data_IF_423045522698
#
_entry.id   IF_423045522698
#
_cell.length_a   1.000
_cell.length_b   1.000
_cell.length_c   1.000
_cell.angle_alpha   90.00
_cell.angle_beta   90.00
_cell.angle_gamma   90.00
#
_symmetry.space_group_name_H-M   'P 1'
#
loop_
_entity.id
_entity.type
_entity.pdbx_description
1 polymer ?
#
# COMPACT_ATOMS: atom_id res chain seq x y z
N UNK A 1 -8.29 1.86 2.17
CA UNK A 1 -7.60 1.78 1.16
C UNK A 1 -7.10 0.56 0.27
N UNK A 2 -7.01 0.44 -0.50
CA UNK A 2 -6.51 -0.47 -1.40
C UNK A 2 -5.58 -0.82 -2.69
N UNK A 3 -5.10 -2.33 -1.98
CA UNK A 3 -3.57 -2.31 -2.87
C UNK A 3 -4.28 -3.66 -4.01
N UNK A 4 -3.86 -3.01 -5.72
CA UNK A 4 -4.13 -4.14 -6.59
C UNK A 4 -3.10 -4.92 -6.89
N UNK A 5 -3.21 -6.20 -6.29
CA UNK A 5 -2.09 -7.56 -6.71
C UNK A 5 -2.91 -7.86 -7.89
N UNK A 6 -1.82 -8.01 -9.15
CA UNK A 6 -1.60 -7.80 -10.75
C UNK A 6 -0.50 -8.48 -11.22
N UNK A 7 -0.69 -8.87 -12.36
CA UNK A 7 0.28 -9.56 -13.01
C UNK A 7 0.14 -10.40 -13.98
N UNK A 8 0.91 -11.25 -14.83
CA UNK A 8 0.29 -12.24 -15.92
C UNK A 8 -0.36 -13.34 -14.88
N UNK A 9 -0.89 -14.37 -16.18
CA UNK A 9 -1.74 -15.56 -15.40
C UNK A 9 -0.26 -16.33 -15.14
N UNK A 10 -0.66 -16.94 -14.18
CA UNK A 10 -0.28 -18.07 -13.45
C UNK A 10 1.35 -17.62 -12.51
N UNK A 11 1.64 -16.27 -12.68
CA UNK A 11 2.65 -15.58 -11.44
C UNK A 11 2.67 -16.26 -10.09
N UNK A 12 1.43 -16.86 -9.12
CA UNK A 12 1.04 -16.78 -8.17
C UNK A 12 0.68 -15.66 -7.32
N UNK A 13 0.12 -14.76 -8.07
CA UNK A 13 -0.82 -14.06 -7.40
C UNK A 13 -1.70 -14.64 -6.35
N UNK A 14 -2.58 -15.05 -6.89
CA UNK A 14 -4.03 -15.72 -5.57
C UNK A 14 -2.95 -16.85 -4.70
N UNK A 15 -2.00 -17.44 -4.93
CA UNK A 15 -0.95 -17.75 -3.68
C UNK A 15 -0.62 -17.09 -3.01
N UNK A 16 0.31 -15.92 -3.19
CA UNK A 16 0.34 -14.92 -2.40
C UNK A 16 -0.98 -14.33 -1.85
N UNK A 17 -2.08 -13.99 -2.47
CA UNK A 17 -3.31 -13.46 -1.49
C UNK A 17 -3.81 -14.60 -0.52
N UNK A 18 -3.77 -16.02 -0.65
CA UNK A 18 -4.03 -16.79 0.08
C UNK A 18 -2.98 -16.97 1.20
N UNK A 19 -2.24 -16.54 1.32
CA UNK A 19 -1.02 -16.64 2.28
C UNK A 19 -1.22 -14.72 2.70
N UNK A 20 -1.30 -14.13 2.41
CA UNK A 20 -2.14 -12.67 3.46
C UNK A 20 -3.45 -13.25 3.89
N UNK A 21 -3.85 -13.58 3.35
CA UNK A 21 -5.42 -14.07 4.20
C UNK A 21 -5.20 -15.03 4.74
N UNK A 22 -4.39 -16.19 5.11
CA UNK A 22 -4.22 -17.56 5.95
C UNK A 22 -5.22 -17.87 5.61
N UNK A 23 -5.60 -18.37 4.37
CA UNK A 23 -6.44 -19.35 3.83
C UNK A 23 -7.46 -19.26 4.00
N UNK A 24 -8.12 -18.12 5.18
CA UNK A 24 -9.71 -17.91 5.10
C UNK A 24 -10.64 -17.00 4.48
N UNK A 25 -10.30 -16.83 2.95
CA UNK A 25 -11.16 -16.08 1.64
C UNK A 25 -11.08 -17.41 1.04
N UNK A 26 -12.60 -17.83 0.51
CA UNK A 26 -12.60 -18.18 -0.85
C UNK A 26 -12.19 -17.35 -1.73
N UNK A 27 -11.26 -18.09 -2.84
CA UNK A 27 -10.66 -17.00 -3.95
C UNK A 27 -11.42 -17.60 -5.15
N UNK A 28 -11.91 -16.79 -5.81
CA UNK A 28 -12.66 -16.99 -7.17
C UNK A 28 -11.64 -17.03 -8.25
N UNK A 29 -11.38 -18.04 -9.22
CA UNK A 29 -9.95 -17.37 -10.62
C UNK A 29 -11.19 -16.85 -11.43
N UNK A 30 -12.32 -16.22 -11.56
CA UNK A 30 -12.86 -15.45 -12.70
C UNK A 30 -13.25 -13.99 -11.85
N UNK A 31 -12.69 -13.64 -11.17
CA UNK A 31 -13.41 -12.28 -10.39
C UNK A 31 -12.49 -12.26 -9.53
N UNK A 32 -12.32 -10.50 -9.29
CA UNK A 32 -11.65 -10.23 -7.82
C UNK A 32 -11.96 -10.45 -6.79
N UNK A 33 -10.70 -10.83 -6.18
CA UNK A 33 -10.75 -11.28 -4.62
C UNK A 33 -10.40 -9.87 -3.78
N UNK A 34 -11.36 -9.72 -2.62
CA UNK A 34 -11.13 -8.56 -1.89
C UNK A 34 -10.98 -8.87 -0.64
N UNK A 35 -9.95 -8.78 0.51
CA UNK A 35 -9.36 -9.16 1.83
C UNK A 35 -8.93 -8.16 2.45
N UNK A 36 -9.52 -7.35 3.42
CA UNK A 36 -8.68 -6.79 4.74
C UNK A 36 -7.67 -7.79 5.55
N UNK A 37 -6.48 -6.81 5.59
CA UNK A 37 -5.56 -7.69 5.94
C UNK A 37 -5.28 -6.67 7.05
N UNK A 38 -5.08 -7.61 8.44
CA UNK A 38 -4.49 -6.68 9.33
C UNK A 38 -2.81 -6.16 9.25
N UNK A 39 -2.48 -4.76 10.01
CA UNK A 39 -0.98 -4.92 9.90
C UNK A 39 -0.44 -4.87 11.29
N UNK A 40 0.74 -6.06 11.29
CA UNK A 40 1.84 -6.01 12.54
C UNK A 40 1.83 -4.67 12.82
N UNK A 41 1.90 -4.59 14.45
CA UNK A 41 2.23 -3.49 15.18
C UNK A 41 2.51 -3.81 16.30
N UNK A 42 3.89 -4.30 16.71
CA UNK A 42 4.30 -3.93 18.12
C UNK A 42 4.03 -2.64 19.15
N UNK A 43 3.77 -1.69 18.72
CA UNK A 43 3.71 -0.43 19.48
C UNK A 43 1.89 -0.73 19.98
N UNK A 44 1.57 -0.73 19.06
CA UNK A 44 -0.24 -1.43 19.70
C UNK A 44 -0.39 -2.64 20.45
N UNK A 45 0.39 -3.67 20.37
CA UNK A 45 0.23 -4.99 21.17
C UNK A 45 1.27 -4.06 22.37
N UNK A 46 2.07 -3.28 22.32
CA UNK A 46 2.44 -3.06 23.69
C UNK A 46 1.93 -1.71 24.38
N UNK A 47 1.07 -0.99 23.78
CA UNK A 47 -0.46 -0.36 24.30
C UNK A 47 -1.11 -1.19 25.06
N UNK A 48 -1.68 -2.15 24.57
CA UNK A 48 -2.43 -3.23 24.60
C UNK A 48 -1.73 -3.98 26.12
N UNK A 49 -0.65 -4.55 26.58
CA UNK A 49 -0.12 -4.94 27.19
C UNK A 49 -0.46 -4.12 28.81
N UNK A 50 -0.03 -2.55 28.11
CA UNK A 50 -0.30 -1.58 28.99
C UNK A 50 -2.04 -1.14 29.77
N UNK A 51 -2.36 -1.42 28.46
CA UNK A 51 -3.70 -0.69 28.94
C UNK A 51 -4.88 -2.30 29.00
N UNK A 52 -4.54 -2.90 28.87
CA UNK A 52 -5.15 -4.55 29.43
C UNK A 52 -6.71 -4.08 28.60
N UNK A 53 -6.69 -3.65 27.37
CA UNK A 53 -8.00 -3.05 26.39
C UNK A 53 -9.26 -4.25 26.56
N UNK A 54 -10.39 -4.32 26.52
CA UNK A 54 -11.51 -5.57 26.34
C UNK A 54 -11.39 -6.11 24.43
N UNK A 55 -10.20 -4.75 24.07
CA UNK A 55 -11.03 -5.33 22.43
C UNK A 55 -9.27 -4.58 21.88
N UNK A 56 -8.32 -5.35 21.27
CA UNK A 56 -7.17 -4.55 20.46
C UNK A 56 -7.66 -4.64 18.81
N UNK A 57 -7.60 -3.57 18.28
CA UNK A 57 -8.03 -3.27 16.88
C UNK A 57 -6.62 -2.88 16.05
N UNK A 58 -5.73 -3.80 15.31
CA UNK A 58 -4.83 -3.79 14.24
C UNK A 58 -5.19 -2.38 13.46
N UNK A 59 -4.60 -1.91 12.87
CA UNK A 59 -4.76 -0.96 10.88
C UNK A 59 -4.98 -2.08 9.99
N UNK A 60 -5.28 -1.48 9.27
CA UNK A 60 -5.78 -2.93 7.97
C UNK A 60 -5.50 -2.29 6.66
N UNK A 61 -5.54 -3.10 6.13
CA UNK A 61 -4.98 -2.30 4.26
C UNK A 61 -5.97 -3.89 3.51
N UNK A 62 -6.83 -3.29 2.68
CA UNK A 62 -7.53 -4.16 1.54
C UNK A 62 -6.49 -4.38 0.21
N UNK A 63 -6.58 -5.64 -0.01
CA UNK A 63 -6.13 -5.73 -0.94
C UNK A 63 -6.88 -6.66 -2.12
N UNK A 64 -6.53 -6.29 -3.32
CA UNK A 64 -7.73 -7.07 -4.63
C UNK A 64 -6.95 -7.73 -5.09
N UNK A 65 -6.51 -9.20 -4.83
CA UNK A 65 -6.66 -10.01 -6.04
C UNK A 65 -7.07 -10.28 -7.27
N UNK A 66 -6.13 -9.61 -8.52
CA UNK A 66 -7.23 -9.50 -10.12
C UNK A 66 -6.52 -11.08 -10.59
N UNK A 67 -7.80 -11.14 -11.44
CA UNK A 67 -7.88 -12.07 -12.17
C UNK A 67 -5.81 -11.69 -13.20
N UNK A 68 -5.20 -12.86 -13.48
CA UNK A 68 -4.09 -12.49 -14.58
C UNK A 68 -4.46 -11.57 -15.75
N UNK A 69 -3.84 -10.60 -15.61
CA UNK A 69 -3.90 -9.83 -17.23
C UNK A 69 -2.77 -10.53 -18.24
N UNK A 70 -3.86 -10.36 -19.74
CA UNK A 70 -2.83 -11.26 -20.27
C UNK A 70 -1.76 -10.05 -20.73
N UNK A 71 -0.64 -10.51 -21.38
CA UNK A 71 0.02 -9.48 -22.45
C UNK A 71 -0.39 -9.68 -24.31
N UNK A 72 -0.20 -8.90 -24.80
CA UNK A 72 0.08 -8.75 -26.40
C UNK A 72 -1.18 -8.06 -26.89
N UNK A 73 -1.33 -8.08 -27.76
CA UNK A 73 -2.40 -6.52 -28.70
C UNK A 73 -3.38 -7.32 -28.95
N UNK A 74 -3.40 -8.96 -29.37
CA UNK A 74 -4.85 -9.61 -29.34
C UNK A 74 -5.23 -9.65 -28.29
N UNK A 75 -4.83 -9.01 -26.96
CA UNK A 75 -5.76 -9.37 -25.47
C UNK A 75 -5.99 -8.03 -25.16
N UNK A 76 -6.07 -6.82 -25.93
CA UNK A 76 -6.33 -5.84 -25.28
C UNK A 76 -7.72 -5.38 -24.85
N UNK A 77 -7.97 -5.71 -25.73
CA UNK A 77 -10.08 -5.78 -25.02
C UNK A 77 -10.33 -6.08 -23.27
N UNK A 78 -9.45 -7.60 -23.27
CA UNK A 78 -10.11 -8.94 -21.91
C UNK A 78 -8.83 -8.07 -20.95
N UNK A 79 -7.84 -7.44 -21.21
CA UNK A 79 -6.89 -6.74 -20.66
C UNK A 79 -7.63 -5.20 -20.29
N UNK A 80 -8.31 -4.65 -20.93
CA UNK A 80 -8.96 -3.26 -20.48
C UNK A 80 -10.05 -3.24 -19.58
N UNK A 81 -10.96 -4.80 -20.04
CA UNK A 81 -12.00 -5.59 -18.50
C UNK A 81 -11.16 -5.51 -17.46
N UNK A 82 -10.20 -6.35 -17.19
CA UNK A 82 -9.65 -6.23 -16.27
C UNK A 82 -8.92 -5.24 -15.11
N UNK A 83 -7.95 -4.49 -16.19
CA UNK A 83 -8.11 -3.35 -15.62
C UNK A 83 -8.80 -1.83 -15.06
N UNK A 84 -10.44 -2.31 -15.38
CA UNK A 84 -11.47 -1.23 -14.56
C UNK A 84 -11.17 -1.67 -13.25
N UNK A 85 -11.05 -2.50 -12.62
CA UNK A 85 -10.72 -2.85 -11.38
C UNK A 85 -9.76 -1.92 -10.63
N UNK A 86 -8.64 -2.15 -11.54
CA UNK A 86 -7.09 -1.82 -11.04
C UNK A 86 -6.95 -0.06 -11.14
N UNK A 87 -7.94 0.38 -11.37
CA UNK A 87 -8.50 1.93 -11.86
C UNK A 87 -8.50 2.07 -10.14
N UNK A 88 -9.33 1.45 -9.68
CA UNK A 88 -9.59 1.72 -8.18
C UNK A 88 -8.96 1.45 -6.84
N UNK A 89 -7.76 1.31 -7.06
CA UNK A 89 -6.32 0.93 -6.39
C UNK A 89 -5.67 2.12 -5.83
N UNK A 90 -5.32 2.10 -5.15
CA UNK A 90 -4.32 3.61 -4.50
C UNK A 90 -2.66 2.87 -5.09
N UNK A 91 -2.50 1.95 -4.88
CA UNK A 91 -0.88 1.21 -5.29
C UNK A 91 -1.32 0.10 -5.59
N UNK A 92 0.22 -0.50 -6.52
CA UNK A 92 0.10 -1.95 -7.06
C UNK A 92 1.31 -2.82 -6.53
N UNK A 93 1.02 -4.19 -6.33
CA UNK A 93 1.32 -5.06 -5.93
C UNK A 93 1.60 -6.32 -7.65
N UNK A 94 2.59 -6.04 -8.25
CA UNK A 94 2.99 -6.53 -9.33
C UNK A 94 3.63 -8.04 -9.28
N UNK A 95 3.33 -9.29 -9.68
CA UNK A 95 3.86 -10.52 -9.40
C UNK A 95 4.44 -11.19 -10.43
N UNK A 96 5.52 -11.46 -10.56
CA UNK A 96 6.65 -12.17 -11.63
C UNK A 96 6.52 -13.45 -11.11
N UNK A 97 6.82 -13.95 -12.14
CA UNK A 97 7.30 -15.94 -11.94
C UNK A 97 8.72 -15.77 -12.20
N UNK A 98 9.42 -16.30 -10.67
CA UNK A 98 10.84 -16.80 -11.38
C UNK A 98 10.63 -17.96 -10.33
N UNK A 99 9.83 -18.96 -10.11
CA UNK A 99 10.45 -20.74 -9.99
C UNK A 99 9.70 -21.53 -10.89
N UNK A 100 9.58 -20.98 -12.03
CA UNK A 100 9.48 -21.75 -13.24
C UNK A 100 11.17 -22.16 -13.94
N UNK A 101 11.98 -21.34 -13.85
CA UNK A 101 13.34 -20.92 -14.05
C UNK A 101 14.38 -20.46 -12.96
N UNK A 102 15.78 -20.73 -13.18
CA UNK A 102 16.43 -19.88 -12.86
C UNK A 102 16.51 -18.52 -12.69
N UNK A 103 16.07 -18.00 -11.76
CA UNK A 103 16.32 -16.02 -11.48
C UNK A 103 17.39 -15.90 -11.65
N UNK A 104 17.10 -14.93 -13.20
CA UNK A 104 18.55 -13.83 -13.50
C UNK A 104 17.77 -12.47 -13.39
N UNK A 105 18.45 -11.54 -12.79
CA UNK A 105 18.07 -10.02 -12.69
C UNK A 105 17.90 -9.10 -14.37
N UNK A 106 18.40 -10.01 -15.23
CA UNK A 106 18.07 -9.15 -16.60
C UNK A 106 16.82 -10.13 -17.05
N UNK A 107 16.47 -11.03 -17.21
CA UNK A 107 15.36 -11.34 -17.56
C UNK A 107 14.46 -11.46 -16.88
N UNK A 108 14.18 -11.00 -15.28
CA UNK A 108 13.55 -10.45 -14.21
C UNK A 108 12.86 -8.50 -14.60
N UNK A 109 14.05 -8.09 -15.27
CA UNK A 109 13.84 -6.54 -15.81
C UNK A 109 12.95 -6.82 -16.87
N UNK A 110 13.63 -7.70 -18.05
CA UNK A 110 12.84 -7.41 -19.20
C UNK A 110 11.02 -8.25 -19.09
N UNK A 111 11.23 -9.00 -17.68
CA UNK A 111 9.63 -9.56 -17.39
C UNK A 111 8.74 -8.26 -17.18
N UNK A 112 9.61 -7.47 -16.17
CA UNK A 112 8.97 -5.96 -15.60
C UNK A 112 8.68 -4.92 -16.69
N UNK A 113 9.95 -4.83 -17.42
CA UNK A 113 9.10 -3.73 -18.40
C UNK A 113 8.48 -4.21 -19.48
N UNK A 114 8.27 -5.15 -19.87
CA UNK A 114 7.30 -5.79 -20.68
C UNK A 114 6.50 -5.43 -20.27
N UNK A 115 5.80 -6.01 -19.00
CA UNK A 115 4.09 -5.67 -18.47
C UNK A 115 4.06 -4.75 -17.65
N UNK A 116 5.35 -3.26 -17.85
CA UNK A 116 4.73 -2.07 -17.09
C UNK A 116 4.31 -1.81 -19.02
N UNK A 117 4.98 -1.78 -20.13
CA UNK A 117 4.88 -1.31 -21.44
C UNK A 117 3.26 -1.68 -21.64
N UNK A 118 2.86 -2.99 -21.35
CA UNK A 118 1.42 -3.20 -21.89
C UNK A 118 0.95 -2.75 -20.75
N UNK A 119 0.72 -1.65 -19.64
CA UNK A 119 0.43 -0.95 -18.90
C UNK A 119 0.10 0.64 -19.62
N UNK A 120 1.55 0.88 -19.84
CA UNK A 120 1.73 2.26 -20.30
C UNK A 120 0.74 2.31 -21.64
N UNK A 121 0.68 1.41 -22.63
CA UNK A 121 -0.34 1.25 -23.34
C UNK A 121 -1.85 1.70 -23.37
N UNK A 122 -2.25 1.07 -22.30
CA UNK A 122 -3.80 1.59 -22.01
C UNK A 122 -3.74 2.66 -20.74
N UNK A 123 -2.72 4.11 -20.54
CA UNK A 123 -2.69 4.86 -20.14
C UNK A 123 -2.52 5.94 -21.56
N UNK A 124 -1.76 5.46 -22.46
CA UNK A 124 -1.47 6.15 -23.63
C UNK A 124 -2.76 6.58 -24.30
N UNK A 125 -3.90 5.16 -24.27
CA UNK A 125 -4.94 5.57 -25.06
C UNK A 125 -5.80 6.50 -24.44
N UNK A 126 -5.94 6.90 -22.96
CA UNK A 126 -6.66 7.18 -22.02
C UNK A 126 -5.90 8.80 -22.53
N UNK A 127 -4.71 9.58 -21.80
CA UNK A 127 -4.18 10.40 -23.16
C UNK A 127 -4.63 11.17 -24.52
N UNK A 128 -4.45 10.45 -25.18
CA UNK A 128 -4.54 10.32 -26.66
C UNK A 128 -6.27 11.16 -26.57
N UNK A 129 -6.76 10.47 -26.31
CA UNK A 129 -8.22 10.35 -26.89
C UNK A 129 -8.26 11.98 -25.46
N UNK A 130 -8.05 11.96 -24.23
CA UNK A 130 -8.40 13.56 -23.70
C UNK A 130 -7.44 14.56 -24.85
N UNK A 131 -6.68 14.43 -25.22
CA UNK A 131 -5.88 15.83 -25.78
C UNK A 131 -6.79 15.87 -26.88
N UNK A 132 -7.31 15.07 -27.74
CA UNK A 132 -7.90 15.02 -28.87
C UNK A 132 -9.57 15.88 -28.95
N UNK A 133 -10.02 15.65 -27.38
CA UNK A 133 -11.30 16.27 -26.96
C UNK A 133 -10.72 17.53 -26.77
N UNK A 134 -9.64 18.10 -26.19
CA UNK A 134 -9.15 19.47 -25.75
C UNK A 134 -9.32 20.37 -26.89
N UNK A 135 -8.76 19.84 -28.45
CA UNK A 135 -8.69 20.43 -29.09
C UNK A 135 -9.83 21.33 -29.21
N UNK A 136 -11.32 21.14 -29.39
CA UNK A 136 -12.36 21.25 -29.34
C UNK A 136 -13.19 22.29 -28.13
N UNK A 137 -12.27 21.96 -27.04
CA UNK A 137 -12.69 23.39 -25.95
C UNK A 137 -11.93 24.32 -25.52
N UNK A 138 -12.83 25.73 -24.89
CA UNK A 138 -12.03 26.80 -25.21
C UNK A 138 -11.11 26.61 -23.54
N UNK A 139 -9.90 27.04 -24.10
CA UNK A 139 -8.60 27.08 -22.91
C UNK A 139 -8.33 27.59 -22.37
N UNK A 140 -8.19 27.17 -20.99
CA UNK A 140 -8.14 27.80 -19.61
C UNK A 140 -6.74 27.56 -18.90
N UNK A 141 -6.35 28.67 -18.04
CA UNK A 141 -5.18 28.50 -17.67
C UNK A 141 -5.05 26.78 -17.06
N UNK A 142 -6.09 26.40 -16.14
CA UNK A 142 -6.22 25.16 -15.75
C UNK A 142 -6.15 24.59 -16.96
N UNK A 143 -6.96 24.46 -17.75
CA UNK A 143 -6.67 23.17 -19.13
C UNK A 143 -5.36 23.26 -19.92
N UNK A 144 -4.63 24.38 -19.91
CA UNK A 144 -3.49 24.54 -20.12
C UNK A 144 -2.80 24.02 -19.64
N UNK A 145 -2.40 23.95 -17.99
CA UNK A 145 -1.65 23.27 -17.27
C UNK A 145 -1.65 22.02 -17.71
N UNK A 146 -2.97 21.51 -17.92
CA UNK A 146 -3.35 19.79 -17.79
C UNK A 146 -2.93 19.56 -19.03
N UNK A 147 -3.29 20.11 -20.36
CA UNK A 147 -2.70 19.74 -21.64
C UNK A 147 -1.25 19.36 -21.48
N UNK A 148 -0.28 20.41 -20.54
CA UNK A 148 0.94 20.31 -21.12
C UNK A 148 1.67 19.29 -19.99
N UNK A 149 0.87 18.81 -19.09
CA UNK A 149 0.91 17.86 -18.05
C UNK A 149 0.54 16.25 -19.48
N UNK A 150 -0.54 16.27 -19.96
CA UNK A 150 -0.52 15.00 -20.82
C UNK A 150 -0.28 15.16 -21.65
N UNK A 151 0.38 16.14 -22.58
CA UNK A 151 1.89 15.98 -23.52
C UNK A 151 3.02 15.63 -23.17
N UNK A 152 3.36 16.05 -21.72
CA UNK A 152 4.55 14.89 -21.27
C UNK A 152 4.11 14.01 -21.21
N UNK A 153 3.30 13.20 -20.12
CA UNK A 153 2.51 12.13 -20.56
C UNK A 153 2.61 11.15 -21.76
N UNK A 154 2.15 11.60 -22.66
CA UNK A 154 2.03 11.50 -24.17
C UNK A 154 3.46 10.91 -24.14
N UNK A 155 4.36 11.80 -24.15
CA UNK A 155 5.73 11.22 -24.88
C UNK A 155 6.34 10.04 -23.95
N UNK A 156 5.64 10.15 -22.59
CA UNK A 156 6.79 9.18 -21.67
C UNK A 156 6.18 7.90 -21.92
N UNK A 157 4.77 8.14 -21.93
CA UNK A 157 4.59 6.79 -22.50
C UNK A 157 4.76 5.95 -23.81
N UNK A 158 4.67 6.85 -24.73
CA UNK A 158 4.71 6.66 -26.51
C UNK A 158 6.95 6.28 -26.30
N UNK A 159 7.41 6.60 -25.17
CA UNK A 159 8.84 6.32 -25.31
C UNK A 159 9.10 4.56 -24.53
N UNK A 160 7.42 4.26 -24.09
CA UNK A 160 7.53 2.94 -23.60
C UNK A 160 8.03 3.25 -21.75
N UNK A 161 7.50 3.95 -21.32
CA UNK A 161 7.89 4.48 -19.55
C UNK A 161 6.52 4.86 -18.71
N UNK A 162 6.39 3.85 -18.18
CA UNK A 162 5.16 4.64 -16.67
C UNK A 162 5.17 6.03 -16.42
N UNK A 163 4.35 6.77 -16.28
CA UNK A 163 4.29 8.16 -16.07
C UNK A 163 4.88 8.31 -14.11
N UNK A 164 4.97 7.22 -13.82
CA UNK A 164 5.88 7.45 -11.99
C UNK A 164 7.29 7.74 -12.59
N UNK A 165 7.54 7.60 -13.95
CA UNK A 165 9.07 8.51 -14.32
C UNK A 165 9.34 9.90 -14.56
N UNK A 166 8.31 10.21 -14.56
CA UNK A 166 7.92 12.06 -14.43
C UNK A 166 8.14 12.45 -13.27
N UNK A 167 8.72 12.25 -12.23
CA UNK A 167 8.79 12.89 -10.73
C UNK A 167 7.67 13.90 -10.95
N UNK A 168 6.43 13.70 -10.94
CA UNK A 168 5.06 14.67 -11.00
C UNK A 168 5.55 15.31 -9.23
N UNK A 169 5.06 16.51 -9.22
CA UNK A 169 4.73 17.29 -7.75
C UNK A 169 3.07 16.60 -7.86
N UNK A 170 3.31 16.84 -5.88
CA UNK A 170 1.64 16.49 -5.88
C UNK A 170 0.31 17.08 -6.23
N UNK A 171 0.47 18.56 -6.88
CA UNK A 171 0.02 19.61 -7.20
C UNK A 171 -0.30 18.73 -8.73
N UNK A 172 0.65 18.30 -9.54
CA UNK A 172 0.57 17.59 -11.09
C UNK A 172 -0.48 16.65 -10.74
N UNK A 173 -0.22 15.60 -10.03
CA UNK A 173 -0.50 14.26 -9.86
C UNK A 173 -2.10 14.74 -8.98
N UNK A 174 -2.69 15.40 -8.68
CA UNK A 174 -3.98 16.01 -7.99
C UNK A 174 -4.82 15.88 -9.15
N UNK A 175 -4.01 16.90 -10.44
CA UNK A 175 -5.16 17.47 -11.86
C UNK A 175 -5.04 16.19 -12.69
N UNK A 176 -4.30 15.16 -12.29
CA UNK A 176 -4.25 14.08 -13.29
C UNK A 176 -5.43 12.87 -12.42
N UNK A 177 -5.86 13.02 -11.30
CA UNK A 177 -6.37 12.22 -10.30
C UNK A 177 -7.51 11.17 -11.06
N UNK A 178 -8.27 12.37 -11.90
CA UNK A 178 -9.71 11.72 -12.40
C UNK A 178 -9.65 11.24 -13.42
N UNK A 179 -8.11 10.79 -14.00
CA UNK A 179 -7.74 9.61 -15.03
C UNK A 179 -7.41 8.48 -14.64
N UNK A 180 -7.53 8.28 -13.63
CA UNK A 180 -7.03 6.84 -12.56
C UNK A 180 -5.85 6.08 -13.54
N UNK A 181 -4.47 6.86 -13.96
CA UNK A 181 -3.74 6.14 -14.11
C UNK A 181 -2.65 5.30 -13.59
N UNK A 182 -2.82 4.11 -14.42
CA UNK A 182 -1.87 2.69 -13.53
C UNK A 182 -0.83 2.83 -13.39
N UNK A 183 0.27 3.05 -14.41
CA UNK A 183 1.37 3.39 -14.44
C UNK A 183 1.87 4.52 -13.80
N UNK A 184 0.96 5.57 -13.03
CA UNK A 184 1.28 6.71 -12.26
C UNK A 184 0.98 5.97 -10.81
N UNK A 185 0.28 5.38 -10.56
CA UNK A 185 0.38 4.61 -8.61
C UNK A 185 1.68 3.71 -8.67
N UNK A 186 1.89 4.17 -7.54
CA UNK A 186 3.30 3.30 -6.97
C UNK A 186 2.77 2.09 -6.76
N UNK A 187 4.50 1.23 -6.56
CA UNK A 187 4.15 -0.39 -7.36
C UNK A 187 5.51 -0.44 -6.44
N UNK A 188 5.23 -2.46 -6.15
CA UNK A 188 5.75 -2.87 -5.24
C UNK A 188 6.11 -4.45 -6.62
N UNK A 189 7.44 -4.60 -6.95
CA UNK A 189 7.35 -5.99 -7.93
C UNK A 189 7.76 -7.06 -7.04
N UNK A 190 6.67 -8.14 -7.21
CA UNK A 190 7.25 -9.50 -5.87
C UNK A 190 7.54 -10.13 -7.05
N UNK A 191 8.80 -10.63 -7.12
CA UNK A 191 9.21 -12.01 -7.36
C UNK A 191 9.32 -12.85 -6.83
N UNK A 192 8.27 -14.30 -7.31
CA UNK A 192 7.73 -15.41 -6.55
C UNK A 192 8.62 -16.39 -7.20
N UNK A 193 9.32 -16.81 -6.85
CA UNK A 193 10.68 -17.88 -6.62
C UNK A 193 10.05 -19.42 -5.68
N UNK A 194 10.82 -20.00 -5.68
CA UNK A 194 10.37 -21.14 -5.36
C UNK A 194 12.01 -20.87 -4.22
N UNK A 195 12.20 -20.42 -3.01
CA UNK A 195 13.05 -20.53 -2.18
C UNK A 195 14.18 -21.63 -1.86
N UNK A 196 15.51 -21.05 -2.09
CA UNK A 196 16.34 -22.35 -1.56
C UNK A 196 17.26 -21.67 -0.56
N UNK A 197 17.51 -20.61 -0.31
CA UNK A 197 18.55 -19.65 -0.19
C UNK A 197 17.58 -18.36 0.24
N UNK A 198 17.83 -17.82 1.40
CA UNK A 198 17.37 -16.34 1.74
C UNK A 198 18.58 -15.12 1.11
N UNK A 199 19.63 -15.47 0.91
CA UNK A 199 21.06 -15.15 0.63
C UNK A 199 20.77 -14.74 -1.14
N UNK A 200 20.14 -15.68 -1.67
CA UNK A 200 19.83 -15.36 -2.84
C UNK A 200 18.71 -14.65 -3.61
N UNK A 201 17.55 -15.13 -2.43
CA UNK A 201 16.68 -14.04 -2.53
C UNK A 201 17.21 -12.13 -2.25
N UNK A 202 17.93 -12.26 -1.14
CA UNK A 202 18.37 -11.04 -0.81
C UNK A 202 19.09 -10.12 -2.14
N UNK A 203 20.26 -11.02 -2.45
CA UNK A 203 21.04 -10.44 -3.69
C UNK A 203 20.15 -10.21 -5.24
N UNK A 204 19.12 -11.08 -5.01
CA UNK A 204 18.31 -10.49 -6.16
C UNK A 204 17.32 -9.50 -5.69
N UNK A 205 16.98 -8.94 -4.60
CA UNK A 205 16.55 -8.20 -4.32
C UNK A 205 16.82 -6.85 -4.51
N UNK A 206 17.95 -6.66 -4.37
CA UNK A 206 19.17 -6.01 -3.98
C UNK A 206 19.36 -5.44 -5.58
N UNK A 207 19.77 -6.04 -6.22
CA UNK A 207 20.33 -6.25 -7.82
C UNK A 207 19.13 -5.47 -8.68
N UNK A 208 17.65 -5.51 -8.26
CA UNK A 208 16.17 -5.63 -8.99
C UNK A 208 16.41 -3.74 -8.76
N UNK A 209 16.41 -3.56 -7.05
CA UNK A 209 15.98 -2.09 -6.60
C UNK A 209 17.35 -1.72 -6.98
N UNK A 210 18.05 -1.98 -7.13
CA UNK A 210 19.38 -0.42 -7.82
C UNK A 210 19.17 -0.58 -9.32
N UNK A 211 18.74 -0.89 -9.62
CA UNK A 211 18.25 -1.04 -11.36
C UNK A 211 17.40 0.32 -11.50
N UNK A 212 16.17 -0.08 -10.78
CA UNK A 212 14.65 0.86 -11.14
C UNK A 212 15.38 2.26 -10.36
N UNK A 213 15.30 3.04 -11.63
CA UNK A 213 15.39 4.66 -11.90
C UNK A 213 13.65 5.14 -11.29
N UNK A 214 12.76 4.24 -11.27
CA UNK A 214 11.41 5.01 -11.14
C UNK A 214 11.11 5.44 -9.71
N UNK A 215 10.69 6.36 -9.67
CA UNK A 215 9.95 7.32 -8.26
C UNK A 215 8.53 5.98 -7.71
N UNK A 216 9.10 6.21 -6.21
CA UNK A 216 7.40 4.92 -5.56
C UNK A 216 7.62 3.73 -6.46
N UNK A 217 8.58 2.97 -6.70
CA UNK A 217 8.88 1.62 -7.15
C UNK A 217 10.08 1.10 -5.96
N UNK A 218 9.42 0.05 -5.34
CA UNK A 218 10.34 -0.94 -4.73
C UNK A 218 10.36 -2.40 -5.27
N UNK A 219 11.02 -3.62 -4.65
CA UNK A 219 11.12 -4.43 -5.31
C UNK A 219 11.22 -5.68 -3.81
N UNK A 220 10.81 -7.12 -4.39
CA UNK A 220 10.75 -7.98 -2.66
C UNK A 220 10.87 -9.18 -3.22
N UNK A 221 11.45 -9.89 -3.05
CA UNK A 221 11.87 -11.61 -3.46
C UNK A 221 10.94 -12.63 -2.59
N UNK A 222 10.17 -13.35 -2.63
CA UNK A 222 9.60 -14.22 -1.68
C UNK A 222 9.06 -15.63 -2.45
N UNK A 223 8.74 -16.52 -2.11
CA UNK A 223 8.19 -17.73 -2.22
C UNK A 223 6.69 -17.92 -1.68
N UNK A 224 5.99 -17.63 -2.66
CA UNK A 224 4.04 -17.39 -2.02
C UNK A 224 3.25 -19.27 -1.88
N UNK A 225 4.52 -19.86 -2.18
CA UNK A 225 3.92 -21.53 -1.98
C UNK A 225 4.36 -21.77 -0.89
N UNK A 226 5.55 -21.21 -0.40
CA UNK A 226 6.15 -21.42 0.89
C UNK A 226 5.21 -20.84 2.30
N UNK A 227 5.09 -19.06 2.22
CA UNK A 227 4.50 -18.60 2.71
C UNK A 227 3.00 -18.73 2.85
N UNK A 228 2.11 -19.11 2.19
CA UNK A 228 1.16 -19.98 1.90
C UNK A 228 0.81 -20.91 3.25
N UNK A 229 2.01 -22.17 3.16
CA UNK A 229 2.14 -23.09 4.15
C UNK A 229 2.09 -22.80 5.22
N UNK A 230 2.88 -22.02 5.66
CA UNK A 230 3.37 -21.71 6.96
C UNK A 230 1.91 -20.85 7.36
N UNK A 231 1.35 -19.45 6.82
CA UNK A 231 0.39 -19.02 6.98
C UNK A 231 -0.80 -19.84 7.29
N UNK A 232 -1.02 -21.02 6.69
CA UNK A 232 -2.22 -22.06 7.25
C UNK A 232 -2.08 -23.07 8.19
N UNK A 233 -0.31 -23.07 8.77
CA UNK A 233 -0.29 -23.72 10.31
C UNK A 233 -0.48 -23.34 11.08
N UNK A 234 -1.20 -23.74 12.28
CA UNK A 234 -1.34 -23.24 13.36
C UNK A 234 -0.39 -22.65 14.23
N UNK A 235 -0.35 -21.61 14.95
CA UNK A 235 0.91 -20.52 15.19
C UNK A 235 1.70 -21.25 16.36
N UNK A 236 1.18 -22.52 16.86
CA UNK A 236 2.55 -23.38 17.76
C UNK A 236 3.49 -24.26 16.69
N UNK A 237 2.60 -24.44 15.43
CA UNK A 237 3.79 -25.12 14.67
C UNK A 237 4.40 -24.49 13.46
N UNK A 238 4.04 -22.76 13.09
CA UNK A 238 4.65 -22.01 11.89
C UNK A 238 6.40 -21.92 12.83
N UNK A 239 6.89 -21.79 14.15
CA UNK A 239 7.78 -22.00 14.60
C UNK A 239 8.57 -23.06 14.30
N UNK A 240 8.56 -24.14 14.95
CA UNK A 240 8.95 -25.20 14.37
C UNK A 240 9.22 -25.82 13.10
N UNK A 241 8.28 -25.31 11.90
CA UNK A 241 8.24 -25.53 10.77
C UNK A 241 9.45 -24.20 10.19
N UNK A 242 9.36 -23.04 10.51
CA UNK A 242 10.58 -21.95 10.10
C UNK A 242 12.14 -22.29 10.46
N UNK A 243 12.13 -23.07 11.59
CA UNK A 243 13.38 -23.64 11.99
C UNK A 243 13.64 -24.99 11.68
N UNK A 244 12.89 -25.71 10.87
CA UNK A 244 13.23 -27.46 10.20
C UNK A 244 13.48 -26.87 8.93
N UNK A 245 12.87 -25.64 8.11
CA UNK A 245 13.50 -24.92 6.73
C UNK A 245 14.94 -24.02 6.80
N UNK A 246 15.32 -23.30 7.78
CA UNK A 246 16.48 -22.40 8.48
C UNK A 246 15.95 -21.04 8.52
N UNK A 247 15.07 -20.89 8.27
CA UNK A 247 14.26 -19.61 8.10
C UNK A 247 13.94 -19.08 8.91
N UNK A 248 14.52 -17.43 8.95
CA UNK A 248 14.54 -16.59 9.97
C UNK A 248 12.72 -15.57 10.65
N UNK A 249 11.96 -16.27 9.61
CA UNK A 249 10.58 -15.86 9.87
C UNK A 249 9.86 -15.73 8.59
N UNK A 250 8.22 -15.95 8.84
CA UNK A 250 7.68 -15.29 7.89
C UNK A 250 7.96 -14.03 7.16
N UNK A 251 7.79 -13.77 5.62
CA UNK A 251 8.37 -12.60 4.85
C UNK A 251 6.76 -11.76 4.48
N UNK A 252 5.61 -12.38 5.15
CA UNK A 252 4.35 -11.77 5.12
C UNK A 252 4.38 -10.53 5.74
N UNK A 253 4.24 -10.32 7.13
CA UNK A 253 4.47 -9.25 7.87
C UNK A 253 5.60 -8.24 6.82
N UNK A 254 6.72 -8.52 6.45
CA UNK A 254 7.27 -7.31 6.20
C UNK A 254 6.76 -7.20 4.77
N UNK A 255 6.16 -7.84 4.08
CA UNK A 255 5.20 -7.56 3.12
C UNK A 255 4.55 -6.58 3.02
N UNK A 256 3.68 -6.96 4.20
CA UNK A 256 2.29 -6.09 4.41
C UNK A 256 2.86 -4.47 4.82
N UNK A 257 3.96 -4.54 5.54
CA UNK A 257 4.77 -3.33 6.38
C UNK A 257 4.91 -2.81 4.90
N UNK A 258 5.89 -2.99 3.57
CA UNK A 258 6.22 -2.61 2.63
C UNK A 258 5.01 -2.03 1.40
N UNK A 259 4.17 -3.02 1.72
CA UNK A 259 2.61 -2.33 1.01
C UNK A 259 2.09 -1.44 1.75
N UNK A 260 2.20 -1.30 3.51
CA UNK A 260 1.64 -0.33 3.85
C UNK A 260 2.55 1.03 3.76
N UNK A 261 3.67 0.88 4.00
CA UNK A 261 5.20 2.18 3.40
C UNK A 261 4.67 3.07 1.52
N UNK A 262 4.26 1.87 1.67
CA UNK A 262 4.01 2.38 -0.46
C UNK A 262 2.92 2.79 -0.98
N UNK A 263 2.07 2.78 0.20
CA UNK A 263 0.52 4.07 0.22
C UNK A 263 1.10 5.39 0.88
N UNK A 264 2.04 5.22 1.71
CA UNK A 264 2.51 6.86 2.32
C UNK A 264 1.51 6.90 3.60
N UNK A 265 1.68 5.76 4.11
CA UNK A 265 0.48 5.25 5.16
C UNK A 265 1.12 5.98 6.50
N UNK A 266 0.19 6.85 7.58
CA UNK A 266 0.71 6.56 9.07
C UNK A 266 -0.14 6.33 9.56
N UNK A 267 0.09 5.71 11.28
CA UNK A 267 -0.59 5.31 12.31
C UNK A 267 -0.77 5.89 13.18
N UNK A 268 -2.20 6.46 13.96
CA UNK A 268 -2.05 7.03 15.30
C UNK A 268 -2.76 6.01 16.38
N UNK A 269 -2.44 6.27 17.14
CA UNK A 269 -3.28 5.32 18.28
C UNK A 269 -4.45 5.77 19.11
N UNK A 270 -5.55 5.18 19.26
CA UNK A 270 -6.64 5.13 20.68
C UNK A 270 -6.49 4.33 21.55
N UNK A 271 -5.84 4.59 22.74
CA UNK A 271 -5.60 4.14 23.90
C UNK A 271 -6.22 4.27 25.05
N UNK A 272 -6.88 3.39 25.62
CA UNK A 272 -7.86 2.78 26.44
C UNK A 272 -8.49 1.81 26.96
N UNK A 273 -9.08 1.63 28.21
CA UNK A 273 -9.47 0.13 28.57
C UNK A 273 -10.59 -0.20 27.97
N UNK A 274 -11.25 0.62 26.94
CA UNK A 274 -12.22 -0.16 26.38
C UNK A 274 -11.54 -1.16 24.81
N UNK A 275 -10.67 0.26 24.50
CA UNK A 275 -10.06 -0.32 23.02
C UNK A 275 -8.87 0.05 23.14
N UNK A 276 -7.87 -0.29 23.05
CA UNK A 276 -6.59 -0.16 22.02
C UNK A 276 -6.40 -0.34 20.62
N UNK A 277 -6.46 1.04 19.45
CA UNK A 277 -6.88 0.65 18.18
C UNK A 277 -5.91 1.53 17.64
N UNK A 278 -5.44 1.13 16.23
CA UNK A 278 -4.34 1.63 15.44
C UNK A 278 -5.42 2.48 14.20
N UNK A 279 -5.21 3.59 13.94
CA UNK A 279 -5.67 4.64 12.88
C UNK A 279 -4.77 4.95 11.78
N UNK A 280 -5.65 4.48 10.43
CA UNK A 280 -4.23 4.81 9.16
C UNK A 280 -5.43 6.11 8.95
N UNK A 281 -3.92 6.84 8.41
CA UNK A 281 -4.14 8.18 7.99
C UNK A 281 -3.03 8.33 6.65
N UNK A 282 -3.05 8.93 6.18
CA UNK A 282 -2.17 10.03 5.14
C UNK A 282 -1.04 10.74 5.68
N UNK A 283 0.15 10.48 5.17
CA UNK A 283 0.96 11.00 6.04
C UNK A 283 1.00 12.61 5.82
N UNK A 284 0.90 14.10 6.78
CA UNK A 284 0.38 15.10 6.37
C UNK A 284 -0.68 15.45 7.05
N UNK A 285 -1.82 14.28 7.56
CA UNK A 285 -3.13 14.32 7.40
C UNK A 285 -3.53 15.46 8.81
N UNK A 286 -4.15 16.30 9.23
CA UNK A 286 -4.55 17.32 10.10
C UNK A 286 -5.27 16.50 11.64
N UNK A 287 -5.31 17.34 12.79
CA UNK A 287 -5.72 16.33 13.50
C UNK A 287 -7.69 16.21 13.51
N UNK A 288 -8.31 17.71 12.66
CA UNK A 288 -9.61 17.27 12.43
C UNK A 288 -10.00 15.99 11.56
N UNK A 289 -8.67 16.09 10.43
CA UNK A 289 -9.31 14.84 9.55
C UNK A 289 -8.95 13.55 10.05
N UNK A 290 -8.06 13.23 10.99
CA UNK A 290 -7.48 12.01 11.61
C UNK A 290 -8.97 12.25 12.87
N UNK A 291 -9.78 12.58 13.19
CA UNK A 291 -10.73 12.55 14.22
C UNK A 291 -11.81 11.98 13.28
N UNK A 292 -11.59 12.86 12.10
CA UNK A 292 -12.42 12.09 11.06
C UNK A 292 -12.67 10.38 10.48
N UNK A 293 -11.72 10.41 10.87
CA UNK A 293 -10.95 8.62 10.47
C UNK A 293 -11.87 7.85 11.71
N UNK A 294 -12.33 8.54 12.97
CA UNK A 294 -12.76 7.96 13.93
C UNK A 294 -14.20 7.82 13.77
N UNK A 295 -14.70 8.92 13.73
CA UNK A 295 -16.51 9.27 13.47
C UNK A 295 -16.28 10.75 13.01
N UNK A 296 -17.14 10.94 11.70
CA UNK A 296 -17.71 12.01 11.19
C UNK A 296 -18.31 13.23 12.02
N UNK A 297 -18.80 12.85 13.38
CA UNK A 297 -19.33 13.36 14.85
C UNK A 297 -17.94 14.17 15.18
N UNK A 298 -17.19 13.62 15.50
CA UNK A 298 -15.54 13.88 16.27
C UNK A 298 -15.01 14.95 15.19
N UNK A 299 -15.12 14.67 14.13
CA UNK A 299 -14.40 16.24 13.27
C UNK A 299 -15.41 16.87 13.30
N UNK A 300 -16.59 16.73 13.25
CA UNK A 300 -17.73 17.82 12.97
C UNK A 300 -17.39 18.71 14.35
N UNK A 301 -18.01 18.15 15.35
CA UNK A 301 -17.55 19.08 16.24
C UNK A 301 -16.23 19.19 17.51
N UNK A 302 -14.89 19.06 16.63
CA UNK A 302 -13.59 18.79 17.07
C UNK A 302 -13.50 20.33 17.69
N UNK A 303 -12.61 20.09 19.08
CA UNK A 303 -12.51 21.35 19.51
C UNK A 303 -10.92 21.31 20.05
N UNK A 304 -9.83 20.41 20.61
CA UNK A 304 -8.93 19.85 20.27
C UNK A 304 -8.28 18.39 19.93
N UNK A 305 -6.98 18.06 20.06
CA UNK A 305 -6.42 16.83 20.24
C UNK A 305 -5.61 17.15 21.22
N UNK A 306 -5.44 15.92 22.24
CA UNK A 306 -4.60 15.78 22.87
C UNK A 306 -3.45 14.72 22.84
N UNK A 307 -2.25 14.80 22.21
CA UNK A 307 -1.22 13.99 21.76
C UNK A 307 -0.18 13.75 22.34
N UNK A 308 0.49 12.28 22.17
CA UNK A 308 1.85 12.10 22.93
C UNK A 308 2.58 11.30 21.91
N UNK A 309 3.78 11.31 22.13
CA UNK A 309 4.54 10.46 21.17
C UNK A 309 4.50 9.20 22.09
N UNK A 310 4.51 8.21 21.43
CA UNK A 310 4.35 6.41 22.17
C UNK A 310 6.02 6.62 23.23
N UNK A 311 7.26 7.52 22.55
CA UNK A 311 8.17 7.37 23.49
C UNK A 311 8.36 8.16 24.74
N UNK A 312 8.01 9.42 24.70
CA UNK A 312 7.22 10.73 25.60
C UNK A 312 6.26 9.70 26.59
N UNK A 313 5.32 8.88 25.95
CA UNK A 313 4.35 8.39 26.87
C UNK A 313 5.09 7.00 27.81
N UNK A 314 6.18 5.96 26.95
CA UNK A 314 7.28 5.72 27.81
C UNK A 314 7.91 6.20 28.79
N UNK A 315 8.54 6.99 28.51
CA UNK A 315 9.22 8.22 29.66
C UNK A 315 8.35 9.18 30.89
N UNK A 316 6.68 9.13 30.66
CA UNK A 316 5.91 9.10 31.45
C UNK A 316 5.61 8.24 32.23
N UNK A 317 6.13 7.07 32.53
CA UNK A 317 6.17 5.63 33.18
C UNK A 317 4.52 5.25 32.96
N UNK A 318 4.12 5.00 31.94
CA UNK A 318 2.54 5.02 30.55
C UNK A 318 1.03 5.46 31.12
N UNK A 319 1.86 6.88 32.14
CA UNK A 319 0.88 7.56 32.35
C UNK A 319 0.62 8.67 32.11
N UNK A 320 -0.70 8.96 31.25
CA UNK A 320 -1.32 10.41 31.04
C UNK A 320 -1.08 11.48 32.05
N UNK A 321 -1.32 10.71 33.13
CA UNK A 321 -1.81 12.24 34.00
C UNK A 321 -0.25 12.51 34.78
N UNK A 322 0.87 11.46 34.62
CA UNK A 322 2.45 11.89 34.53
C UNK A 322 2.97 12.54 33.55
N UNK A 323 2.25 11.88 32.12
CA UNK A 323 2.56 12.86 30.90
C UNK A 323 2.43 14.39 31.27
N UNK A 324 0.89 14.57 31.58
CA UNK A 324 0.34 16.03 31.76
C UNK A 324 1.39 16.44 32.83
N UNK A 325 1.55 16.07 34.22
CA UNK A 325 2.02 16.84 34.78
C UNK A 325 3.94 17.19 34.56
N UNK A 326 4.61 16.20 33.50
CA UNK A 326 5.75 16.32 33.00
C UNK A 326 5.64 17.16 31.89
N UNK A 327 4.64 18.07 31.33
CA UNK A 327 4.41 18.85 30.17
C UNK A 327 4.57 17.79 28.63
N UNK A 328 4.28 16.52 29.16
CA UNK A 328 4.95 15.83 27.23
C UNK A 328 3.39 15.90 27.04
N UNK A 329 2.27 15.70 26.78
CA UNK A 329 0.88 15.59 26.61
C UNK A 329 0.71 17.31 26.03
N UNK A 330 1.11 17.12 24.94
CA UNK A 330 0.42 18.51 24.39
C UNK A 330 -1.12 18.85 23.98
N UNK A 331 -1.71 20.02 23.55
CA UNK A 331 -2.94 20.40 23.21
C UNK A 331 -2.95 21.09 22.02
N UNK A 332 -3.69 20.67 21.41
CA UNK A 332 -2.99 20.65 19.51
C UNK A 332 -4.27 21.22 19.09
N UNK A 333 -4.35 22.01 18.13
CA UNK A 333 -5.46 22.78 17.05
C UNK A 333 -5.98 21.92 15.73
N UNK A 334 -7.18 21.88 15.13
CA UNK A 334 -7.36 21.13 14.08
C UNK A 334 -6.29 21.29 12.94
N UNK A 335 -5.48 22.26 12.97
CA UNK A 335 -4.32 22.66 11.42
C UNK A 335 -3.36 21.70 11.95
N UNK A 336 -2.99 20.81 13.25
CA UNK A 336 -1.67 19.88 13.62
C UNK A 336 -1.72 19.23 12.75
N UNK A 337 -0.37 18.98 12.63
CA UNK A 337 -0.39 17.53 11.43
C UNK A 337 0.04 16.32 12.28
N UNK A 338 -0.72 15.49 12.68
CA UNK A 338 -0.52 13.86 13.38
C UNK A 338 0.59 13.39 12.99
N UNK A 339 1.61 13.23 14.05
CA UNK A 339 2.82 12.12 13.57
C UNK A 339 2.31 10.99 13.55
N UNK A 340 3.15 10.32 12.81
CA UNK A 340 3.10 8.88 12.91
C UNK A 340 3.57 8.32 14.02
N UNK A 341 2.49 6.76 14.89
CA UNK A 341 2.84 6.30 16.13
C UNK A 341 2.30 7.51 17.01
N UNK A 342 1.61 8.61 17.08
CA UNK A 342 1.23 8.87 17.84
C UNK A 342 0.25 8.76 18.82
N UNK A 343 -0.30 8.60 20.21
CA UNK A 343 -1.24 8.12 20.77
C UNK A 343 -2.09 9.71 20.85
N UNK A 344 -3.28 9.69 20.40
CA UNK A 344 -4.29 11.10 20.14
C UNK A 344 -5.60 10.91 20.93
N UNK A 345 -6.26 11.72 21.79
CA UNK A 345 -7.11 11.57 22.18
C UNK A 345 -8.02 13.33 21.67
N UNK A 346 -9.11 12.86 21.14
CA UNK A 346 -9.30 14.26 20.57
C UNK A 346 -10.99 14.39 21.56
N UNK A 347 -10.75 15.79 21.70
CA UNK A 347 -11.81 16.43 22.67
C UNK A 347 -13.16 16.53 21.33
N UNK A 348 -14.17 16.86 21.72
CA UNK A 348 -15.14 17.57 20.63
C UNK A 348 -16.77 17.93 21.43
N UNK A 349 -17.39 18.52 21.12
CA UNK A 349 -18.59 18.81 21.75
C UNK A 349 -19.64 18.54 19.94
N UNK A 350 -20.78 17.81 19.97
CA UNK A 350 -21.71 17.71 19.32
C UNK A 350 -22.83 18.22 20.23
N UNK A 351 -22.87 19.50 19.99
CA UNK A 351 -24.69 20.13 19.90
C UNK A 351 -25.64 19.41 19.17
N UNK A 352 -26.26 18.79 19.92
CA UNK A 352 -27.62 18.37 19.41
C UNK A 352 -28.39 19.21 18.25
#
# INVERSE_FOLDING_TARGET
MKIGIIGLPQTGKTTLFGALTRGTTQVSQSKTNLAAVGVADTDLDYLASVFKPKKTTPASVEFADVPGIPSGQENASRRNELLKDVKNVEALVEVFDAFTQVPSATNLRDQIENFELDLALVDLEIVEHRLERMKKEKMTPVLERERDLLSSAQSCLSGGKGLRSLGLSDEDKSLLTSYAFITLKPVMHVINITMTDETVAGNLEAALTAADDQVDATAMVLDAKLEREIAELPAAEQLEFLQEFGLSGSVIDTFIGRAYQLLKLETFYTAGEDECKAWVIEAGTRARGAAGKIHTDIARGFIAAEVISLDDFRKADNSFKVAKEKGLLRIEGENYVVKNKEIAHFRFNVSR
#
